data_IF_960062727054
#
_entry.id   IF_960062727054
#
_cell.length_a   1.000
_cell.length_b   1.000
_cell.length_c   1.000
_cell.angle_alpha   90.00
_cell.angle_beta   90.00
_cell.angle_gamma   90.00
#
_symmetry.space_group_name_H-M   'P 1'
#
loop_
_entity.id
_entity.type
_entity.pdbx_description
1 polymer ?
#
# COMPACT_ATOMS: atom_id res chain seq x y z
N UNK A 1 4.47 26.64 2.11
CA UNK A 1 5.48 25.64 1.53
C UNK A 1 4.48 24.35 1.57
N UNK A 2 5.00 23.86 0.34
CA UNK A 2 4.26 22.47 0.13
C UNK A 2 4.74 21.08 1.21
N UNK A 3 3.90 20.43 1.79
CA UNK A 3 4.12 19.82 2.31
C UNK A 3 5.20 18.25 1.85
N UNK A 4 6.18 17.85 1.94
CA UNK A 4 6.72 16.42 1.55
C UNK A 4 7.06 15.99 2.00
N UNK A 5 7.19 14.52 1.44
CA UNK A 5 7.68 13.44 2.69
C UNK A 5 9.09 13.88 3.29
N UNK A 6 9.77 13.89 2.83
CA UNK A 6 11.49 14.56 3.84
C UNK A 6 11.02 15.52 4.90
N UNK A 7 10.48 16.94 4.31
CA UNK A 7 9.84 18.03 5.36
C UNK A 7 9.14 17.68 6.82
N UNK A 8 8.12 16.64 6.34
CA UNK A 8 7.50 15.73 7.19
C UNK A 8 8.49 14.79 8.56
N UNK A 9 8.93 14.18 7.64
CA UNK A 9 10.23 13.21 8.38
C UNK A 9 11.07 14.07 9.12
N UNK A 10 11.53 15.45 8.72
CA UNK A 10 12.66 16.25 9.40
C UNK A 10 11.56 16.61 11.07
N UNK A 11 10.30 17.16 10.47
CA UNK A 11 9.38 17.60 11.60
C UNK A 11 9.35 16.25 12.80
N UNK A 12 8.88 15.18 12.22
CA UNK A 12 8.94 13.96 13.04
C UNK A 12 10.55 13.94 13.67
N UNK A 13 11.49 13.96 13.10
CA UNK A 13 12.57 13.78 13.55
C UNK A 13 12.88 14.86 14.74
N UNK A 14 12.40 15.91 14.80
CA UNK A 14 12.81 17.26 15.50
C UNK A 14 11.78 16.99 16.94
N UNK A 15 10.41 16.12 16.39
CA UNK A 15 9.94 15.83 18.06
C UNK A 15 10.42 14.59 18.75
N UNK A 16 11.40 13.62 18.03
CA UNK A 16 11.74 12.36 18.96
C UNK A 16 12.68 12.94 20.29
N UNK A 17 12.73 12.14 21.00
CA UNK A 17 13.64 11.86 22.39
C UNK A 17 15.25 12.08 21.50
N UNK A 18 15.94 12.87 22.34
CA UNK A 18 17.55 12.94 21.77
C UNK A 18 17.96 12.05 21.27
N UNK A 19 18.16 10.57 22.06
CA UNK A 19 18.75 9.55 21.96
C UNK A 19 18.24 8.74 20.74
N UNK A 20 16.73 9.40 19.89
CA UNK A 20 16.29 8.36 18.90
C UNK A 20 16.61 9.33 17.86
N UNK A 21 17.07 10.66 17.64
CA UNK A 21 17.15 11.24 16.56
C UNK A 21 18.69 11.18 15.62
N UNK A 22 19.74 10.31 15.94
CA UNK A 22 20.52 10.08 14.94
C UNK A 22 20.37 8.46 14.63
N UNK A 23 19.42 8.02 15.19
CA UNK A 23 19.29 6.17 14.68
C UNK A 23 18.32 6.69 13.73
N UNK A 24 17.22 7.55 13.72
CA UNK A 24 16.11 8.07 12.87
C UNK A 24 16.90 8.68 12.14
N UNK A 25 17.52 9.17 11.52
CA UNK A 25 18.62 10.02 10.54
C UNK A 25 19.15 9.41 9.75
N UNK A 26 19.88 8.16 9.88
CA UNK A 26 20.39 7.16 9.38
C UNK A 26 19.07 5.97 8.90
N UNK A 27 18.42 5.64 9.75
CA UNK A 27 17.27 5.04 9.82
C UNK A 27 17.07 3.93 7.76
N UNK A 28 17.01 5.06 6.91
CA UNK A 28 16.77 4.22 5.55
C UNK A 28 18.61 3.41 4.95
N UNK A 29 19.03 4.20 5.73
CA UNK A 29 20.52 3.29 5.08
C UNK A 29 20.62 1.89 6.31
N UNK A 30 20.34 2.37 7.35
CA UNK A 30 20.02 1.04 8.23
C UNK A 30 19.05 0.11 8.34
N UNK A 31 18.30 0.28 7.14
CA UNK A 31 17.33 -0.61 6.81
C UNK A 31 17.55 -1.33 5.35
N UNK A 32 18.86 -0.87 4.85
CA UNK A 32 19.07 -1.26 3.25
C UNK A 32 18.54 -0.43 2.32
N UNK A 33 17.34 0.30 2.65
CA UNK A 33 16.40 1.05 1.84
C UNK A 33 17.52 2.34 0.70
N UNK A 34 18.51 2.37 1.30
CA UNK A 34 19.19 3.54 0.60
C UNK A 34 20.73 3.08 0.85
N UNK A 35 21.57 3.58 -0.25
CA UNK A 35 22.89 3.63 -0.32
C UNK A 35 24.05 4.08 0.27
N UNK A 36 23.35 5.51 0.78
CA UNK A 36 24.06 5.88 1.40
C UNK A 36 23.34 6.80 2.65
N UNK A 37 23.47 7.18 3.60
CA UNK A 37 23.14 7.58 4.91
C UNK A 37 22.27 8.78 4.88
N UNK A 38 22.97 10.18 3.56
CA UNK A 38 22.09 11.20 3.38
C UNK A 38 21.08 11.04 2.68
N UNK A 39 20.92 9.81 2.09
CA UNK A 39 19.68 9.43 1.08
C UNK A 39 18.38 9.57 2.00
N UNK A 40 17.08 11.06 0.76
CA UNK A 40 15.52 11.14 1.36
C UNK A 40 15.03 9.92 1.12
N UNK A 41 13.35 10.09 1.99
CA UNK A 41 12.42 9.37 1.79
C UNK A 41 11.75 9.23 0.46
N UNK A 42 11.82 10.50 -0.45
CA UNK A 42 11.53 11.10 -1.86
C UNK A 42 12.66 10.17 -2.68
N UNK A 43 14.24 9.33 -2.72
CA UNK A 43 14.90 8.62 -3.34
C UNK A 43 14.08 7.40 -2.69
N UNK A 44 14.15 7.06 -2.17
CA UNK A 44 13.39 5.28 -1.97
C UNK A 44 11.95 5.35 -2.26
N UNK A 45 10.80 6.45 -2.16
CA UNK A 45 9.31 6.59 -2.74
C UNK A 45 10.11 6.96 -3.91
N UNK A 46 10.25 6.27 -5.03
CA UNK A 46 10.54 6.91 -6.31
C UNK A 46 9.04 7.42 -7.14
N UNK A 47 7.75 6.68 -6.94
CA UNK A 47 6.86 6.79 -7.40
C UNK A 47 5.81 7.76 -6.54
N UNK A 48 5.28 9.08 -7.70
CA UNK A 48 4.83 9.68 -7.05
C UNK A 48 3.54 9.64 -5.94
N UNK A 49 2.88 8.26 -6.62
CA UNK A 49 1.49 7.86 -5.89
C UNK A 49 2.11 7.25 -4.08
N UNK A 50 3.09 6.82 -3.91
CA UNK A 50 3.92 6.24 -2.81
C UNK A 50 4.38 7.76 -1.72
N UNK A 51 4.47 8.59 -2.28
CA UNK A 51 4.81 9.90 -1.76
C UNK A 51 3.66 10.86 -1.53
N UNK A 52 2.82 10.96 -2.37
CA UNK A 52 1.50 11.61 -2.29
C UNK A 52 0.22 11.44 -2.94
N UNK A 53 -0.09 10.01 -2.40
CA UNK A 53 -1.74 9.41 -2.29
C UNK A 53 -2.67 10.07 -2.39
N UNK A 54 -2.48 10.74 -1.47
CA UNK A 54 -3.91 11.72 -0.84
C UNK A 54 -4.38 12.71 -2.09
N UNK A 55 -3.48 13.07 -2.74
CA UNK A 55 -3.61 14.27 -4.11
C UNK A 55 -4.19 13.22 -5.41
N UNK A 56 -4.25 11.90 -5.37
CA UNK A 56 -4.57 11.60 -6.83
C UNK A 56 -6.21 11.16 -6.33
N UNK A 57 -6.03 11.01 -5.00
CA UNK A 57 -7.81 10.75 -4.62
C UNK A 57 -8.91 12.29 -5.13
N UNK A 58 -8.01 13.12 -5.60
CA UNK A 58 -9.01 14.36 -5.58
C UNK A 58 -8.93 14.95 -7.00
N UNK A 59 -10.10 15.14 -7.73
CA UNK A 59 -10.32 15.92 -9.11
C UNK A 59 -9.13 16.79 -8.99
N UNK A 60 -8.66 17.21 -10.52
CA UNK A 60 -7.52 18.02 -11.03
C UNK A 60 -8.07 19.95 -10.42
N UNK A 61 -9.38 20.21 -10.89
CA UNK A 61 -10.08 21.09 -10.55
C UNK A 61 -10.56 21.19 -9.20
N UNK A 62 -10.27 20.56 -8.06
CA UNK A 62 -10.10 20.49 -6.52
C UNK A 62 -9.73 21.56 -5.92
N UNK A 63 -10.15 22.96 -6.23
CA UNK A 63 -9.53 24.18 -5.40
C UNK A 63 -10.04 24.05 -4.09
N UNK A 64 -10.04 23.19 -3.30
CA UNK A 64 -10.75 23.56 -2.09
C UNK A 64 -9.49 22.82 -1.12
N UNK A 65 -9.12 23.84 -0.34
CA UNK A 65 -8.25 23.85 1.24
C UNK A 65 -7.11 22.98 1.19
N UNK A 66 -5.86 23.56 0.40
CA UNK A 66 -4.76 23.10 0.23
C UNK A 66 -4.35 22.57 1.93
N UNK A 67 -4.90 23.22 3.27
CA UNK A 67 -4.07 22.67 4.20
C UNK A 67 -4.58 21.07 4.71
N UNK A 68 -6.50 21.12 4.09
CA UNK A 68 -6.72 19.88 4.59
C UNK A 68 -5.95 19.03 3.84
N UNK A 69 -5.93 19.40 2.59
CA UNK A 69 -4.67 18.10 1.52
C UNK A 69 -3.66 17.71 2.06
N UNK A 70 -3.28 18.96 2.35
CA UNK A 70 -1.69 18.89 3.68
C UNK A 70 -1.75 17.97 4.60
N UNK A 71 -2.72 18.02 5.73
CA UNK A 71 -2.91 17.60 6.65
C UNK A 71 -2.80 15.75 6.27
N UNK A 72 -3.55 15.62 5.29
CA UNK A 72 -3.71 14.36 5.21
C UNK A 72 -2.83 13.44 4.22
N UNK A 73 -1.83 14.21 3.46
CA UNK A 73 -0.86 14.05 2.97
C UNK A 73 0.44 13.66 4.26
N UNK A 74 0.38 14.56 5.68
CA UNK A 74 1.49 14.43 6.71
C UNK A 74 0.90 12.88 7.22
N UNK A 75 -0.23 12.64 7.38
CA UNK A 75 -1.04 11.47 7.82
C UNK A 75 -0.67 10.24 6.90
N UNK A 76 -0.57 10.24 5.33
CA UNK A 76 0.11 9.39 4.62
C UNK A 76 1.21 9.30 4.63
N UNK A 77 2.27 9.83 4.70
CA UNK A 77 3.52 10.09 5.17
C UNK A 77 3.92 9.25 6.57
N UNK A 78 3.22 9.61 7.50
CA UNK A 78 3.29 9.12 9.07
C UNK A 78 3.10 7.18 9.25
N UNK A 79 2.24 6.96 8.06
CA UNK A 79 2.10 5.53 7.47
C UNK A 79 3.18 4.98 6.85
N UNK A 80 3.83 5.22 5.97
CA UNK A 80 4.67 5.18 5.65
C UNK A 80 6.09 4.75 6.44
N UNK A 81 6.42 6.18 7.36
CA UNK A 81 7.23 5.77 8.04
C UNK A 81 7.51 4.53 8.83
N UNK A 82 6.20 4.16 9.50
CA UNK A 82 5.49 3.34 10.36
C UNK A 82 5.97 2.12 10.02
N UNK A 83 5.33 1.73 8.98
CA UNK A 83 5.12 0.60 8.00
C UNK A 83 6.15 0.14 7.34
N UNK A 84 7.32 1.10 6.73
CA UNK A 84 8.50 0.69 6.15
C UNK A 84 9.26 0.15 7.38
N UNK A 85 9.42 0.52 8.62
CA UNK A 85 10.22 -0.01 9.30
C UNK A 85 10.02 -1.29 9.78
N UNK A 86 8.47 -1.21 9.96
CA UNK A 86 8.12 -2.88 10.69
C UNK A 86 7.96 -3.97 9.60
N UNK A 87 7.76 -3.84 8.36
CA UNK A 87 7.93 -4.61 7.63
C UNK A 87 8.80 -5.15 7.10
N UNK A 88 10.03 -4.17 7.57
CA UNK A 88 11.99 -4.60 7.53
C UNK A 88 12.40 -5.57 8.65
N UNK A 89 11.44 -5.22 10.01
CA UNK A 89 11.95 -6.11 10.59
C UNK A 89 11.06 -7.17 10.49
N UNK A 90 9.47 -7.52 10.16
CA UNK A 90 9.18 -8.91 10.16
C UNK A 90 9.78 -9.48 9.08
N UNK A 91 10.27 -9.10 8.50
CA UNK A 91 10.85 -9.89 6.80
C UNK A 91 11.90 -10.29 6.87
N UNK A 92 12.72 -9.83 8.91
CA UNK A 92 14.08 -9.97 8.73
C UNK A 92 15.21 -9.75 8.00
N UNK A 93 14.73 -8.43 7.24
CA UNK A 93 15.78 -7.47 6.42
C UNK A 93 16.47 -6.55 7.09
N UNK A 94 15.82 -6.12 8.43
CA UNK A 94 16.90 -5.63 9.65
C UNK A 94 16.39 -5.89 11.03
N UNK A 95 17.38 -6.24 11.86
CA UNK A 95 17.17 -6.85 13.01
C UNK A 95 16.48 -6.06 14.00
N UNK A 96 15.64 -6.69 15.00
CA UNK A 96 15.28 -5.90 15.81
C UNK A 96 15.93 -5.37 17.07
N UNK A 97 15.60 -4.06 17.18
CA UNK A 97 16.46 -3.61 18.33
C UNK A 97 15.73 -2.93 19.29
N UNK A 98 15.53 -2.29 20.34
CA UNK A 98 15.05 -1.53 21.37
C UNK A 98 14.89 -0.36 20.88
N UNK A 99 16.00 0.37 19.76
CA UNK A 99 15.61 1.97 18.97
C UNK A 99 14.73 1.72 18.14
N UNK A 100 14.78 0.23 17.54
CA UNK A 100 14.20 0.18 16.52
C UNK A 100 12.46 0.30 17.11
N UNK A 101 12.34 -0.74 17.99
CA UNK A 101 10.92 -0.93 18.21
C UNK A 101 10.32 0.68 19.04
N UNK A 102 11.57 1.41 19.30
CA UNK A 102 10.88 2.58 20.16
C UNK A 102 10.63 3.66 18.91
N UNK A 103 11.19 3.55 17.63
CA UNK A 103 11.03 4.68 16.80
C UNK A 103 9.61 4.04 16.09
N UNK A 104 9.21 2.70 16.00
CA UNK A 104 8.07 2.48 15.52
C UNK A 104 6.64 2.89 16.51
N UNK A 105 7.41 3.01 17.61
CA UNK A 105 6.01 3.29 18.74
C UNK A 105 5.82 4.92 18.74
N UNK A 106 6.86 5.73 18.69
CA UNK A 106 7.01 7.20 17.69
C UNK A 106 6.35 7.31 16.44
N UNK A 107 6.49 6.51 15.54
CA UNK A 107 5.85 6.58 13.93
C UNK A 107 4.36 6.11 14.33
N UNK A 108 3.76 5.51 14.95
CA UNK A 108 2.79 4.76 15.14
C UNK A 108 2.19 5.93 15.76
N UNK A 109 2.49 6.87 16.50
CA UNK A 109 2.07 7.63 17.80
C UNK A 109 1.73 9.04 16.84
N UNK A 110 2.76 9.26 15.81
CA UNK A 110 2.56 10.52 14.78
C UNK A 110 1.37 10.20 14.15
N UNK A 111 1.34 8.73 13.01
CA UNK A 111 0.48 8.38 12.22
C UNK A 111 -0.99 8.66 12.55
N UNK A 112 -1.43 8.13 13.99
CA UNK A 112 -2.47 8.55 14.33
C UNK A 112 -2.62 9.36 14.94
N UNK A 113 -1.80 10.38 15.30
CA UNK A 113 -2.22 12.13 15.57
C UNK A 113 -2.50 12.76 14.22
N UNK A 114 -1.85 12.36 13.62
CA UNK A 114 -2.01 13.04 12.12
C UNK A 114 -3.07 12.69 11.26
N UNK A 115 -3.27 11.83 11.42
CA UNK A 115 -4.64 10.97 10.47
C UNK A 115 -5.66 11.84 11.57
N UNK A 116 -6.24 11.59 12.77
CA UNK A 116 -7.13 12.10 14.14
C UNK A 116 -7.01 13.87 13.08
N UNK A 117 -5.80 14.15 13.48
CA UNK A 117 -5.80 15.60 13.40
C UNK A 117 -6.39 16.50 11.71
N UNK A 118 -5.89 15.80 10.71
CA UNK A 118 -6.79 15.68 9.43
C UNK A 118 -8.29 14.99 9.55
N UNK A 119 -8.90 13.93 9.76
CA UNK A 119 -10.25 13.24 9.67
C UNK A 119 -11.55 14.00 10.66
N UNK A 120 -10.48 14.86 11.87
CA UNK A 120 -11.24 15.71 12.48
C UNK A 120 -12.06 14.44 13.12
N UNK A 121 -12.47 13.39 13.86
CA UNK A 121 -12.68 12.48 14.20
C UNK A 121 -11.46 11.06 14.97
N UNK A 122 -11.02 11.32 15.61
CA UNK A 122 -10.14 10.23 16.56
C UNK A 122 -10.73 9.01 16.73
N UNK A 123 -11.94 8.84 17.00
CA UNK A 123 -11.94 7.37 16.97
C UNK A 123 -12.08 6.18 16.13
N UNK A 124 -12.93 7.24 15.15
CA UNK A 124 -12.92 6.37 13.83
C UNK A 124 -11.39 6.02 13.04
N UNK A 125 -10.69 7.51 13.83
CA UNK A 125 -8.78 7.01 12.95
C UNK A 125 -8.27 6.04 13.60
N UNK A 126 -8.60 5.61 15.29
CA UNK A 126 -8.10 4.84 15.35
C UNK A 126 -8.23 3.44 15.21
N UNK A 127 -9.62 3.12 14.98
CA UNK A 127 -10.09 1.84 14.35
C UNK A 127 -9.91 1.45 12.93
N UNK A 128 -9.62 2.73 12.39
CA UNK A 128 -9.58 2.53 10.84
C UNK A 128 -7.69 2.20 10.84
N UNK A 129 -6.91 2.71 11.76
CA UNK A 129 -5.33 2.39 11.52
C UNK A 129 -5.34 0.97 12.43
N UNK A 130 -6.04 0.55 13.28
CA UNK A 130 -5.89 -0.31 14.21
C UNK A 130 -6.27 -1.75 13.10
N UNK A 131 -7.41 -1.38 12.42
CA UNK A 131 -8.05 -2.53 11.32
C UNK A 131 -6.95 -2.77 10.77
N UNK A 132 -6.37 -1.80 9.71
CA UNK A 132 -5.07 -1.77 9.39
C UNK A 132 -3.73 -2.34 9.36
N UNK A 133 -3.50 -2.13 10.63
CA UNK A 133 -2.35 -3.30 11.43
C UNK A 133 -3.03 -4.43 12.06
N UNK A 134 -4.18 -4.70 11.92
CA UNK A 134 -4.53 -6.73 12.27
C UNK A 134 -4.34 -7.10 10.66
N UNK A 135 -4.83 -6.42 9.91
CA UNK A 135 -4.85 -6.63 8.28
C UNK A 135 -3.42 -6.71 7.92
N UNK A 136 -2.45 -6.21 8.01
CA UNK A 136 -1.11 -6.35 7.51
C UNK A 136 -0.40 -7.47 8.79
N UNK A 137 -0.43 -7.53 9.47
CA UNK A 137 -0.19 -8.58 10.38
C UNK A 137 -0.49 -10.04 10.56
N UNK A 138 -1.81 -10.17 9.76
CA UNK A 138 -2.32 -11.05 9.12
C UNK A 138 -2.02 -10.92 7.97
N UNK A 139 -1.27 -10.22 7.17
CA UNK A 139 -0.83 -10.94 5.77
C UNK A 139 0.53 -11.25 5.72
N UNK A 140 1.36 -10.81 6.74
CA UNK A 140 2.75 -11.15 6.98
C UNK A 140 2.41 -12.61 7.59
N UNK A 141 1.79 -12.70 8.43
CA UNK A 141 1.62 -14.41 8.74
C UNK A 141 0.98 -15.76 7.75
N UNK A 142 0.14 -15.07 6.50
CA UNK A 142 -0.18 -15.86 5.70
C UNK A 142 1.04 -15.66 4.67
N UNK A 143 2.05 -14.77 4.36
CA UNK A 143 2.83 -14.97 3.46
C UNK A 143 4.02 -15.98 4.02
N UNK A 144 4.32 -15.73 5.75
CA UNK A 144 5.48 -16.68 5.98
C UNK A 144 5.09 -17.98 6.12
N UNK A 145 3.43 -18.52 6.52
CA UNK A 145 3.13 -19.99 6.14
C UNK A 145 2.71 -20.04 4.60
N UNK A 146 2.79 -19.47 3.21
CA UNK A 146 3.02 -19.62 2.35
C UNK A 146 4.17 -20.12 1.47
N UNK A 147 5.46 -19.32 2.18
CA UNK A 147 6.63 -19.49 1.85
C UNK A 147 6.92 -21.12 2.58
N UNK A 148 6.73 -21.64 3.99
CA UNK A 148 7.19 -22.24 4.64
C UNK A 148 6.58 -23.63 4.09
N UNK A 149 5.26 -23.49 3.46
CA UNK A 149 4.82 -24.37 2.69
C UNK A 149 5.03 -24.75 1.35
N UNK A 150 6.04 -23.48 0.87
CA UNK A 150 6.90 -23.86 -0.40
C UNK A 150 5.72 -23.56 -1.31
N UNK A 151 4.15 -23.31 -1.15
CA UNK A 151 3.59 -23.14 -2.42
C UNK A 151 2.21 -22.27 -1.84
N UNK A 152 1.80 -21.71 -2.64
CA UNK A 152 0.66 -20.25 -2.77
C UNK A 152 0.00 -20.18 -3.93
N UNK A 153 -1.39 -20.40 -3.41
CA UNK A 153 -1.98 -19.94 -4.90
C UNK A 153 -2.98 -18.69 -5.10
N UNK A 154 -2.87 -18.35 -6.57
CA UNK A 154 -2.72 -17.20 -7.00
C UNK A 154 -4.10 -16.14 -6.17
N UNK A 155 -5.28 -16.78 -5.71
CA UNK A 155 -6.41 -16.09 -4.44
C UNK A 155 -5.63 -15.78 -3.15
N UNK A 156 -4.78 -16.43 -2.53
CA UNK A 156 -4.08 -16.42 -1.43
C UNK A 156 -2.82 -15.08 -1.62
N UNK A 157 -2.30 -15.56 -2.86
CA UNK A 157 -1.18 -14.50 -3.22
C UNK A 157 -1.73 -13.21 -3.17
N UNK A 158 -3.01 -12.57 -4.21
CA UNK A 158 -3.65 -11.41 -4.12
C UNK A 158 -4.06 -11.00 -2.55
N UNK A 159 -4.56 -12.06 -1.98
CA UNK A 159 -4.91 -11.76 -0.69
C UNK A 159 -4.24 -10.85 0.18
N UNK A 160 -2.74 -12.00 0.40
CA UNK A 160 -1.69 -11.14 1.03
C UNK A 160 -1.18 -9.67 0.64
N UNK A 161 -1.14 -9.47 -0.37
CA UNK A 161 -0.56 -7.84 -1.15
C UNK A 161 -2.33 -7.04 -0.51
N UNK A 162 -3.26 -7.45 -0.69
CA UNK A 162 -4.32 -6.85 -0.27
C UNK A 162 -4.08 -6.34 1.26
N UNK A 163 -3.76 -7.43 2.30
CA UNK A 163 -3.42 -7.13 3.20
C UNK A 163 -2.16 -6.46 3.92
N UNK A 164 -1.16 -6.41 3.01
CA UNK A 164 0.09 -6.29 3.70
C UNK A 164 0.11 -4.23 2.88
N UNK A 165 -0.82 -4.24 1.86
CA UNK A 165 -0.48 -2.59 1.43
C UNK A 165 -1.59 -2.01 1.50
N UNK A 166 -2.50 -2.61 1.67
CA UNK A 166 -3.59 -1.60 1.79
C UNK A 166 -4.07 -0.20 2.72
N UNK A 167 -2.95 -0.28 4.15
CA UNK A 167 -2.73 0.90 5.12
C UNK A 167 -2.70 2.44 4.26
N UNK A 168 -1.55 1.89 2.97
CA UNK A 168 -0.81 3.10 2.41
C UNK A 168 -2.15 3.88 1.72
N UNK A 169 -3.79 2.97 1.51
CA UNK A 169 -5.11 3.76 0.66
C UNK A 169 -5.67 4.93 2.04
N UNK A 170 -5.10 4.03 3.26
CA UNK A 170 -5.90 5.10 4.61
C UNK A 170 -6.54 6.30 4.23
N UNK A 171 -5.26 6.71 4.27
CA UNK A 171 -5.39 8.50 4.24
C UNK A 171 -6.22 9.11 3.13
N UNK A 172 -6.39 9.13 1.98
CA UNK A 172 -6.92 9.12 0.57
C UNK A 172 -8.46 8.43 0.80
N UNK A 173 -8.59 7.19 1.84
CA UNK A 173 -10.25 7.16 2.06
C UNK A 173 -10.46 7.89 3.05
N UNK A 174 -10.36 8.23 4.12
CA UNK A 174 -10.38 9.31 5.09
C UNK A 174 -10.77 10.69 4.36
N UNK A 175 -9.98 11.20 3.15
CA UNK A 175 -10.08 12.41 2.88
C UNK A 175 -11.33 12.49 1.91
N UNK A 176 -11.21 11.16 1.20
CA UNK A 176 -12.77 11.40 0.24
C UNK A 176 -13.95 11.60 0.71
N UNK A 177 -13.89 10.58 2.02
CA UNK A 177 -15.14 10.45 2.89
C UNK A 177 -15.38 11.89 3.99
N UNK A 178 -14.51 12.64 3.98
CA UNK A 178 -14.33 13.85 4.52
C UNK A 178 -14.62 15.32 3.63
N UNK A 179 -14.48 14.63 2.67
CA UNK A 179 -15.11 15.47 1.49
C UNK A 179 -16.82 15.07 0.93
N UNK A 180 -17.59 14.36 1.94
CA UNK A 180 -18.72 13.76 1.89
C UNK A 180 -18.62 13.16 -0.08
N UNK A 181 -17.34 12.51 -0.38
CA UNK A 181 -17.77 11.70 -1.34
C UNK A 181 -17.44 10.29 -1.29
N UNK A 182 -18.16 9.86 -0.40
CA UNK A 182 -18.08 8.43 -0.09
C UNK A 182 -18.69 7.42 -1.00
N UNK A 183 -19.21 7.64 -1.70
CA UNK A 183 -19.88 6.66 -3.42
C UNK A 183 -18.11 6.69 -4.17
N UNK A 184 -17.48 7.44 -4.03
CA UNK A 184 -15.87 7.38 -4.74
C UNK A 184 -15.05 6.66 -4.13
N UNK A 185 -15.34 6.58 -2.83
CA UNK A 185 -14.01 5.57 -1.94
C UNK A 185 -13.91 4.00 -2.09
N UNK A 186 -15.19 3.67 -2.90
CA UNK A 186 -14.97 2.18 -3.43
C UNK A 186 -13.86 2.11 -4.08
N UNK A 187 -14.33 3.11 -5.73
CA UNK A 187 -13.96 3.36 -6.67
C UNK A 187 -11.93 3.65 -6.92
N UNK A 188 -11.71 4.39 -5.33
CA UNK A 188 -10.49 4.41 -5.07
C UNK A 188 -9.44 3.90 -4.83
N UNK A 189 -10.46 2.91 -4.36
CA UNK A 189 -9.70 1.37 -3.21
C UNK A 189 -9.61 0.78 -4.37
N UNK A 190 -10.30 0.49 -4.72
CA UNK A 190 -10.71 -0.47 -6.13
C UNK A 190 -9.09 -0.24 -7.00
N UNK A 191 -9.10 0.86 -7.59
CA UNK A 191 -7.87 1.65 -8.27
C UNK A 191 -6.09 1.54 -7.55
N UNK A 192 -6.59 1.51 -6.54
CA UNK A 192 -5.11 1.73 -5.61
C UNK A 192 -5.01 0.31 -5.34
N UNK A 193 -6.08 -0.77 -4.98
CA UNK A 193 -5.70 -2.35 -4.72
C UNK A 193 -5.57 -3.01 -6.33
N UNK A 194 -5.72 -2.44 -6.96
CA UNK A 194 -5.01 -2.78 -8.74
C UNK A 194 -3.38 -2.43 -8.60
N UNK A 195 -3.24 -1.02 -8.38
CA UNK A 195 -2.46 -0.60 -8.73
C UNK A 195 -0.67 -1.59 -7.67
N UNK A 196 -0.91 -1.64 -6.38
CA UNK A 196 -0.05 -2.14 -5.94
C UNK A 196 -0.26 -3.38 -5.81
N UNK A 197 -1.35 -3.80 -6.23
CA UNK A 197 -1.34 -5.73 -6.59
C UNK A 197 -0.32 -6.00 -8.20
N UNK A 198 -0.68 -4.89 -9.08
CA UNK A 198 0.73 -4.31 -10.30
C UNK A 198 1.84 -4.05 -10.02
N UNK A 199 1.90 -3.49 -8.75
CA UNK A 199 4.01 -2.72 -8.56
C UNK A 199 4.26 -4.32 -7.23
N UNK A 200 3.64 -5.25 -6.81
CA UNK A 200 4.09 -5.96 -6.26
C UNK A 200 4.60 -7.47 -7.32
N UNK A 201 3.82 -7.23 -8.14
CA UNK A 201 4.03 -8.29 -9.31
C UNK A 201 5.27 -7.82 -10.11
N UNK A 202 5.29 -6.62 -10.18
CA UNK A 202 6.80 -6.18 -10.97
C UNK A 202 7.54 -6.62 -10.21
N UNK A 203 7.77 -6.04 -8.06
CA UNK A 203 9.02 -6.31 -7.65
C UNK A 203 9.27 -7.69 -6.81
N UNK A 204 8.18 -8.29 -7.44
CA UNK A 204 8.39 -10.06 -6.98
C UNK A 204 8.71 -10.67 -8.02
N UNK A 205 9.26 -9.88 -9.53
CA UNK A 205 9.90 -10.29 -10.47
C UNK A 205 11.10 -9.90 -10.27
N UNK A 206 11.40 -9.17 -10.50
CA UNK A 206 12.68 -7.92 -10.35
C UNK A 206 13.51 -8.61 -9.05
N UNK A 207 12.95 -9.49 -7.96
CA UNK A 207 13.49 -9.76 -6.77
C UNK A 207 13.92 -10.98 -6.66
N UNK A 208 13.05 -11.73 -7.31
CA UNK A 208 12.87 -12.96 -7.06
C UNK A 208 14.49 -13.91 -7.10
N UNK A 209 15.34 -13.40 -7.44
CA UNK A 209 16.39 -13.96 -7.63
C UNK A 209 17.16 -14.11 -5.76
N UNK A 210 17.22 -12.85 -5.39
CA UNK A 210 17.30 -12.02 -4.19
C UNK A 210 16.31 -13.18 -3.26
N UNK A 211 15.36 -12.80 -3.53
CA UNK A 211 13.92 -13.93 -2.39
C UNK A 211 14.61 -15.27 -2.34
N UNK A 212 15.03 -15.74 -3.29
CA UNK A 212 15.43 -17.43 -3.43
C UNK A 212 16.64 -17.61 -2.75
N UNK A 213 17.81 -16.25 -2.28
CA UNK A 213 19.22 -16.34 -1.96
C UNK A 213 18.71 -15.95 -0.64
N UNK A 214 17.79 -15.34 0.26
CA UNK A 214 17.57 -14.83 1.32
C UNK A 214 16.47 -16.23 1.97
N UNK A 215 15.51 -16.29 0.62
CA UNK A 215 14.38 -17.20 1.45
C UNK A 215 14.26 -18.92 0.93
N UNK A 216 14.70 -19.32 0.23
CA UNK A 216 15.63 -20.49 -0.22
C UNK A 216 14.05 -20.55 -1.67
N UNK A 217 13.26 -20.05 -1.53
CA UNK A 217 12.22 -19.59 -2.63
C UNK A 217 11.78 -17.94 -2.78
N UNK A 218 11.50 -17.61 -4.73
CA UNK A 218 10.91 -16.29 -4.21
C UNK A 218 9.01 -16.87 -4.97
N UNK A 219 8.20 -15.50 -4.35
CA UNK A 219 6.94 -15.86 -4.34
C UNK A 219 6.48 -16.34 -6.46
N UNK A 220 7.20 -16.00 -7.49
CA UNK A 220 7.21 -16.70 -8.62
C UNK A 220 7.09 -18.20 -8.50
N UNK A 221 8.08 -19.12 -7.41
CA UNK A 221 8.39 -20.24 -8.01
C UNK A 221 7.21 -20.66 -6.74
N UNK A 222 7.03 -20.26 -5.75
CA UNK A 222 6.11 -20.81 -4.52
C UNK A 222 4.48 -20.43 -5.15
N UNK A 223 4.07 -19.99 -6.47
CA UNK A 223 3.33 -19.79 -7.30
C UNK A 223 3.15 -20.76 -8.70
N UNK A 224 4.07 -21.45 -9.07
CA UNK A 224 4.16 -22.24 -10.29
C UNK A 224 4.45 -21.87 -11.83
N UNK A 225 4.96 -20.43 -11.43
CA UNK A 225 4.69 -19.70 -12.50
C UNK A 225 6.77 -18.45 -12.91
N UNK A 226 6.90 -18.66 -14.03
CA UNK A 226 8.34 -17.93 -14.50
C UNK A 226 7.96 -16.33 -13.86
N UNK A 227 9.37 -15.95 -13.12
CA UNK A 227 9.17 -14.81 -12.77
C UNK A 227 9.13 -13.35 -13.66
N UNK A 228 9.11 -13.98 -15.15
CA UNK A 228 8.80 -12.63 -16.26
C UNK A 228 7.70 -12.67 -16.74
N UNK A 229 6.65 -13.70 -16.43
CA UNK A 229 4.90 -13.64 -16.32
C UNK A 229 4.43 -12.59 -15.57
N UNK A 230 4.98 -12.18 -14.74
CA UNK A 230 4.77 -10.94 -13.14
C UNK A 230 4.92 -9.64 -14.02
N UNK A 231 5.99 -9.52 -14.81
CA UNK A 231 5.83 -7.99 -15.65
C UNK A 231 4.61 -8.13 -16.29
N UNK A 232 4.28 -8.90 -17.23
CA UNK A 232 2.87 -9.00 -17.61
C UNK A 232 1.13 -8.88 -17.04
N UNK A 233 1.51 -9.55 -15.41
CA UNK A 233 0.63 -9.29 -14.61
C UNK A 233 0.66 -8.00 -14.39
N UNK A 234 1.72 -7.20 -13.65
CA UNK A 234 2.00 -5.99 -13.26
C UNK A 234 1.30 -4.70 -14.41
N UNK A 235 1.93 -5.00 -15.85
CA UNK A 235 1.05 -4.01 -16.77
C UNK A 235 -0.48 -4.48 -17.22
N UNK A 236 -0.67 -5.21 -16.78
CA UNK A 236 -2.15 -5.29 -17.15
C UNK A 236 -3.11 -4.92 -15.88
N UNK A 237 -2.39 -5.06 -14.47
CA UNK A 237 -3.61 -4.35 -13.39
C UNK A 237 -3.29 -2.55 -13.30
N UNK A 238 -1.82 -2.37 -13.72
CA UNK A 238 -1.95 -0.93 -13.65
C UNK A 238 -2.43 -0.41 -14.87
N UNK A 239 -2.83 -0.95 -15.95
CA UNK A 239 -4.43 -0.31 -16.81
C UNK A 239 -5.46 -0.82 -16.36
N UNK A 240 -5.82 -1.89 -15.91
CA UNK A 240 -7.10 -1.84 -15.06
C UNK A 240 -7.14 -0.78 -14.12
N UNK A 241 -6.05 -0.96 -13.16
CA UNK A 241 -6.53 0.74 -11.93
C UNK A 241 -6.68 1.91 -12.94
N UNK A 242 -5.73 2.16 -14.12
CA UNK A 242 -6.40 3.22 -14.90
C UNK A 242 -7.79 3.60 -15.31
N UNK A 243 -8.15 2.35 -15.99
CA UNK A 243 -9.69 2.35 -16.14
C UNK A 243 -10.44 2.33 -15.12
N UNK A 244 -10.04 2.11 -13.76
CA UNK A 244 -10.72 2.00 -12.16
C UNK A 244 -10.93 3.34 -12.11
N UNK A 245 -9.54 4.09 -12.40
CA UNK A 245 -9.47 5.33 -11.42
C UNK A 245 -10.13 6.52 -12.51
N UNK A 246 -10.39 6.38 -13.91
CA UNK A 246 -10.90 7.01 -14.53
C UNK A 246 -12.64 6.91 -14.54
N UNK A 247 -13.25 5.33 -14.39
CA UNK A 247 -14.78 5.45 -13.78
C UNK A 247 -14.86 5.95 -12.48
N UNK A 248 -13.85 6.09 -11.78
CA UNK A 248 -13.78 6.97 -10.27
C UNK A 248 -13.73 8.32 -10.36
N UNK A 249 -13.32 8.93 -11.77
CA UNK A 249 -12.91 10.86 -12.09
C UNK A 249 -11.79 10.88 -11.18
N UNK A 250 -10.81 9.95 -11.15
CA UNK A 250 -9.15 10.94 -10.24
C UNK A 250 -8.42 10.95 -11.33
N UNK A 251 -8.66 12.57 -12.05
CA UNK A 251 -7.90 12.24 -13.63
C UNK A 251 -6.39 11.75 -13.65
N UNK A 252 -5.97 12.51 -12.59
CA UNK A 252 -4.96 12.78 -12.04
C UNK A 252 -3.98 11.38 -11.61
N UNK A 253 -5.07 10.42 -10.95
CA UNK A 253 -4.11 9.03 -10.89
C UNK A 253 -4.51 8.01 -12.33
N UNK A 254 -5.72 8.51 -13.25
CA UNK A 254 -5.81 7.76 -14.10
C UNK A 254 -4.56 8.10 -14.81
N UNK A 255 -4.65 9.17 -15.57
CA UNK A 255 -3.29 9.61 -16.63
C UNK A 255 -1.84 9.43 -15.87
N UNK A 256 -1.39 9.14 -14.95
CA UNK A 256 -0.29 8.82 -14.07
C UNK A 256 -0.20 7.34 -14.33
N UNK A 257 -1.58 6.33 -13.96
CA UNK A 257 -1.58 5.06 -14.11
C UNK A 257 -1.63 4.55 -15.47
N UNK A 258 -2.35 5.06 -16.41
CA UNK A 258 -2.09 5.19 -18.14
C UNK A 258 -0.89 5.47 -18.80
N UNK A 259 0.10 6.38 -18.16
CA UNK A 259 1.25 6.15 -18.42
C UNK A 259 2.53 5.07 -18.00
N UNK A 260 1.81 4.49 -16.55
CA UNK A 260 2.70 4.17 -15.60
C UNK A 260 2.44 2.26 -16.64
N UNK A 261 0.98 2.49 -16.93
CA UNK A 261 1.10 1.31 -17.69
C UNK A 261 1.69 0.69 -18.82
N UNK A 262 1.92 2.31 -19.92
CA UNK A 262 2.49 1.95 -21.25
C UNK A 262 4.16 1.72 -20.53
N UNK A 263 4.49 2.66 -19.41
CA UNK A 263 5.94 2.06 -19.20
C UNK A 263 6.29 0.66 -19.09
N UNK A 264 5.27 -0.59 -18.34
CA UNK A 264 5.28 -1.58 -17.69
C UNK A 264 5.46 -2.08 -18.99
N UNK A 265 4.37 -1.96 -19.73
CA UNK A 265 4.09 -2.80 -21.72
C UNK A 265 5.43 -2.51 -22.00
N UNK A 266 6.03 -1.28 -22.21
CA UNK A 266 7.24 -1.80 -22.52
C UNK A 266 8.87 -2.54 -22.08
N UNK A 267 8.52 -2.55 -20.67
CA UNK A 267 9.45 -3.38 -20.38
C UNK A 267 8.85 -4.48 -20.53
N UNK A 268 7.68 -5.48 -20.72
CA UNK A 268 7.01 -6.79 -20.72
C UNK A 268 7.52 -7.03 -21.86
N UNK A 269 7.55 -5.83 -23.29
CA UNK A 269 8.05 -6.23 -24.39
C UNK A 269 9.27 -6.99 -24.66
N UNK A 270 10.39 -6.14 -23.47
CA UNK A 270 11.77 -6.73 -23.56
C UNK A 270 12.05 -7.97 -23.03
N UNK A 271 11.23 -8.16 -21.99
CA UNK A 271 11.56 -8.79 -20.57
C UNK A 271 11.02 -10.25 -20.72
N UNK A 272 10.01 -9.87 -21.33
CA UNK A 272 8.28 -11.45 -21.65
C UNK A 272 8.56 -12.01 -22.79
N UNK A 273 9.33 -13.67 -22.81
CA UNK A 273 8.90 -14.47 -23.56
C UNK A 273 7.54 -14.22 -24.06
N UNK A 274 7.43 -15.25 -25.41
CA UNK A 274 5.70 -15.04 -25.83
C UNK A 274 5.08 -16.05 -25.17
N UNK A 275 5.06 -17.35 -24.39
CA UNK A 275 5.03 -18.13 -23.82
C UNK A 275 4.82 -17.98 -22.49
N UNK A 276 5.09 -16.71 -21.75
CA UNK A 276 5.04 -16.13 -20.29
C UNK A 276 4.03 -15.42 -20.49
N UNK A 277 3.48 -15.28 -21.47
CA UNK A 277 2.35 -14.07 -21.48
C UNK A 277 1.16 -14.77 -21.30
N UNK A 278 0.33 -15.75 -21.48
CA UNK A 278 -0.51 -16.70 -20.85
C UNK A 278 -0.45 -16.60 -19.06
N UNK A 279 0.38 -16.89 -19.03
CA UNK A 279 0.47 -17.03 -17.36
C UNK A 279 0.61 -15.81 -16.88
N UNK A 280 0.93 -14.47 -17.32
CA UNK A 280 0.70 -13.59 -16.61
C UNK A 280 -0.34 -12.76 -16.92
N UNK A 281 -1.54 -13.32 -18.08
CA UNK A 281 -2.83 -13.00 -18.22
C UNK A 281 -3.78 -13.47 -16.93
N UNK A 282 -3.14 -14.84 -16.58
CA UNK A 282 -3.96 -15.65 -15.63
C UNK A 282 -3.69 -15.24 -14.14
N UNK A 283 -2.60 -14.79 -13.94
CA UNK A 283 -2.02 -13.72 -12.59
C UNK A 283 -3.15 -12.99 -12.64
N UNK A 284 -2.76 -12.20 -13.80
CA UNK A 284 -3.60 -11.07 -13.55
C UNK A 284 -4.74 -10.56 -13.54
N UNK A 285 -5.53 -11.64 -14.27
CA UNK A 285 -7.23 -12.23 -14.06
C UNK A 285 -7.59 -12.21 -13.05
N UNK A 286 -6.68 -13.17 -12.16
CA UNK A 286 -6.97 -13.85 -10.65
C UNK A 286 -6.98 -12.85 -9.63
N UNK A 287 -5.83 -11.84 -9.80
CA UNK A 287 -5.50 -11.13 -8.85
C UNK A 287 -6.62 -10.13 -8.85
N UNK A 288 -7.31 -9.38 -10.31
CA UNK A 288 -8.07 -8.27 -10.87
C UNK A 288 -9.35 -8.86 -10.03
N UNK A 289 -9.92 -10.08 -10.24
CA UNK A 289 -10.95 -11.09 -9.27
C UNK A 289 -11.00 -10.43 -7.85
N UNK A 290 -9.62 -10.59 -7.29
CA UNK A 290 -9.29 -10.32 -5.81
C UNK A 290 -9.71 -9.03 -5.20
N UNK A 291 -9.22 -8.47 -6.12
CA UNK A 291 -9.17 -6.53 -6.17
C UNK A 291 -10.81 -6.34 -6.09
N UNK A 292 -11.54 -6.44 -6.90
CA UNK A 292 -13.09 -6.26 -7.03
C UNK A 292 -13.83 -7.02 -6.09
N UNK A 293 -13.33 -7.95 -5.69
CA UNK A 293 -13.92 -9.23 -4.55
C UNK A 293 -14.14 -8.06 -3.29
N UNK A 294 -13.15 -7.66 -2.80
CA UNK A 294 -12.88 -6.62 -1.57
C UNK A 294 -13.24 -5.13 -1.68
N UNK A 295 -13.70 -4.43 -3.04
CA UNK A 295 -14.18 -3.37 -3.54
C UNK A 295 -15.68 -3.45 -3.51
N UNK A 296 -16.26 -4.63 -3.41
CA UNK A 296 -18.07 -4.60 -3.64
C UNK A 296 -18.47 -4.12 -1.94
N UNK A 297 -19.62 -3.85 -1.70
CA UNK A 297 -20.60 -3.03 -0.80
C UNK A 297 -20.54 -4.72 -0.15
N UNK A 298 -20.75 -5.02 0.69
CA UNK A 298 -21.19 -6.22 1.62
C UNK A 298 -22.97 -5.79 1.96
N UNK A 299 -23.54 -6.33 0.55
CA UNK A 299 -24.71 -6.30 1.14
C UNK A 299 -24.91 -7.75 2.08
N UNK A 300 -25.87 -7.26 3.09
CA UNK A 300 -26.25 -7.71 4.66
C UNK A 300 -25.31 -7.67 5.90
N UNK A 301 -26.15 -6.62 6.68
CA UNK A 301 -26.14 -6.82 7.89
C UNK A 301 -27.52 -6.38 8.56
N UNK A 302 -27.89 -5.71 7.88
CA UNK A 302 -29.21 -5.68 8.35
C UNK A 302 -30.20 -7.11 8.23
N UNK A 303 -30.02 -8.02 9.38
CA UNK A 303 -31.43 -8.79 9.86
C UNK A 303 -31.11 -8.19 10.69
N UNK A 304 -32.27 -6.97 11.15
CA UNK A 304 -33.57 -7.82 11.03
C UNK A 304 -34.08 -8.58 11.97
N UNK A 305 -33.27 -8.30 13.27
CA UNK A 305 -34.44 -8.94 14.40
C UNK A 305 -35.92 -8.12 14.74
N UNK A 306 -36.60 -8.90 13.81
CA UNK A 306 -38.06 -8.54 14.00
C UNK A 306 -38.61 -8.80 15.23
N UNK A 307 -38.95 -7.90 16.21
CA UNK A 307 -39.98 -7.72 17.36
C UNK A 307 -41.24 -8.82 16.65
N UNK A 308 -40.95 -10.02 18.08
CA UNK A 308 -41.70 -11.05 18.38
C UNK A 308 -42.46 -10.43 19.86
N UNK A 309 -42.83 -9.45 20.57
CA UNK A 309 -43.55 -9.06 20.97
C UNK A 309 -45.02 -9.71 21.25
N UNK A 310 -45.09 -10.98 22.51
CA UNK A 310 -46.56 -11.47 22.98
C UNK A 310 -47.52 -12.44 22.70
N UNK A 311 -47.24 -13.75 23.41
CA UNK A 311 -48.14 -14.19 24.16
C UNK A 311 -48.01 -16.02 24.36
N UNK A 312 -47.83 -15.65 25.94
CA UNK A 312 -47.96 -16.71 26.80
C UNK A 312 -47.11 -16.97 27.91
#
# INVERSE_FOLDING_TARGET
>A
MRTTIDSTYQTVIASLPPDLREPARGLLFELGLARTPEASWADVFRLQPSRDLPLFALPIASTGDERTLEAFQRAHHGACFYNVLVDRMADRQAPITPERERLATHFLAYWRRSLAEADGDEHHTAKVIDRGIRAWRRGVALEQAALARRSLDRRRYGRIILLKLGWAGLASECLLRHRVEASRVRLFRCAFSLLASGMQCVDDAADAAEDEAVHGLGVPAALGFPPTAFFTAGALLTRAAALTASRGRFERFAQWLSHRASELEWIRQRRVRPADNLAGMVIASSLEAVCLSVSRPTHDSTVGITSCASSM
#
